data_IF_452653638472
#
_entry.id   IF_452653638472
#
_cell.length_a   1.000
_cell.length_b   1.000
_cell.length_c   1.000
_cell.angle_alpha   90.00
_cell.angle_beta   90.00
_cell.angle_gamma   90.00
#
_symmetry.space_group_name_H-M   'P 1'
#
loop_
_entity.id
_entity.type
_entity.pdbx_description
1 polymer ?
#
# COMPACT_ATOMS: atom_id res chain seq x y z
N UNK A 1 -10.29 15.50 6.09
CA UNK A 1 -10.92 15.20 4.88
C UNK A 1 -9.77 15.92 4.04
N UNK A 2 -10.01 15.38 2.49
CA UNK A 2 -8.68 15.94 2.03
C UNK A 2 -8.61 16.70 0.80
N UNK A 3 -8.17 17.88 0.15
CA UNK A 3 -7.42 18.71 -0.30
C UNK A 3 -7.91 18.54 -1.62
N UNK A 4 -8.19 19.02 -2.95
CA UNK A 4 -8.42 18.67 -4.23
C UNK A 4 -6.65 18.33 -4.46
N UNK A 5 -5.55 19.00 -4.43
CA UNK A 5 -4.15 18.74 -4.46
C UNK A 5 -3.89 17.11 -4.15
N UNK A 6 -4.48 17.09 -2.84
CA UNK A 6 -3.90 15.55 -1.72
C UNK A 6 -4.80 14.47 -2.93
N UNK A 7 -6.06 14.51 -3.20
CA UNK A 7 -6.57 13.45 -4.39
C UNK A 7 -6.68 13.11 -5.57
N UNK A 8 -6.19 14.66 -6.47
CA UNK A 8 -5.33 14.54 -7.60
C UNK A 8 -4.25 14.43 -7.90
N UNK A 9 -3.15 14.10 -6.30
CA UNK A 9 -1.92 13.52 -6.85
C UNK A 9 -1.56 12.36 -6.21
N UNK A 10 -0.34 12.03 -6.16
CA UNK A 10 0.16 10.91 -5.62
C UNK A 10 0.80 10.99 -4.70
N UNK A 11 0.96 10.84 -3.82
CA UNK A 11 1.96 11.01 -2.33
C UNK A 11 3.01 10.53 -2.64
N UNK A 12 4.14 10.83 -2.81
CA UNK A 12 5.58 9.74 -3.18
C UNK A 12 6.19 9.09 -2.42
N UNK A 13 6.59 8.07 -1.68
CA UNK A 13 7.49 7.86 -0.63
C UNK A 13 8.43 8.32 -0.68
N UNK A 14 9.61 8.62 -1.62
CA UNK A 14 10.75 8.75 -1.72
C UNK A 14 11.89 7.67 -2.22
N UNK A 15 11.40 6.65 -2.41
CA UNK A 15 12.13 5.30 -3.13
C UNK A 15 11.39 4.91 -4.01
N UNK A 16 12.16 4.81 -5.07
CA UNK A 16 12.24 4.65 -6.40
C UNK A 16 11.23 3.49 -7.06
N UNK A 17 11.76 2.03 -6.10
CA UNK A 17 11.35 0.91 -6.29
C UNK A 17 9.73 1.22 -5.68
N UNK A 18 9.25 1.86 -5.23
CA UNK A 18 7.45 2.33 -4.54
C UNK A 18 7.01 3.05 -5.80
N UNK A 19 7.74 4.36 -5.45
CA UNK A 19 7.26 5.67 -6.94
C UNK A 19 7.75 5.91 -8.27
N UNK A 20 8.19 4.80 -8.56
CA UNK A 20 8.18 4.28 -9.90
C UNK A 20 6.98 3.34 -10.40
N UNK A 21 6.03 3.28 -9.68
CA UNK A 21 5.26 1.98 -9.77
C UNK A 21 3.80 2.94 -9.35
N UNK A 22 4.07 4.24 -8.99
CA UNK A 22 2.66 4.43 -8.02
C UNK A 22 1.91 5.53 -9.26
N UNK A 23 0.43 5.31 -9.90
CA UNK A 23 -0.08 5.99 -10.97
C UNK A 23 -1.21 7.10 -9.87
N UNK A 24 -1.95 7.56 -10.89
CA UNK A 24 -2.85 8.91 -10.48
C UNK A 24 -4.27 8.34 -10.77
N UNK A 25 -4.33 7.26 -10.32
CA UNK A 25 -5.65 6.87 -10.88
C UNK A 25 -6.04 5.13 -10.29
N UNK A 26 -6.79 4.74 -10.17
CA UNK A 26 -7.89 5.48 -9.34
C UNK A 26 -8.76 6.61 -8.28
N UNK A 27 -7.33 6.37 -7.39
CA UNK A 27 -7.10 7.37 -6.08
C UNK A 27 -8.47 6.89 -5.52
N UNK A 28 -8.73 5.18 -4.75
CA UNK A 28 -9.36 4.64 -3.73
C UNK A 28 -9.50 5.32 -2.78
N UNK A 29 -8.24 5.60 -2.08
CA UNK A 29 -8.17 6.17 -0.95
C UNK A 29 -8.76 7.30 -0.33
N UNK A 30 -9.60 8.05 -1.47
CA UNK A 30 -10.01 9.29 -1.25
C UNK A 30 -11.65 9.76 -1.62
N UNK A 31 -12.20 8.63 -2.03
CA UNK A 31 -13.23 8.13 -2.24
C UNK A 31 -14.33 7.98 -1.10
N UNK A 32 -15.18 9.07 -1.11
CA UNK A 32 -16.01 9.52 -0.08
C UNK A 32 -17.18 8.25 0.25
N UNK A 33 -16.76 7.31 0.55
CA UNK A 33 -17.42 6.10 1.48
C UNK A 33 -16.76 6.30 2.66
N UNK A 34 -17.80 5.92 3.52
CA UNK A 34 -17.16 5.69 5.24
C UNK A 34 -16.79 4.42 5.20
N UNK A 35 -17.14 3.47 4.48
CA UNK A 35 -16.32 1.79 4.21
C UNK A 35 -15.45 1.49 3.69
N UNK A 36 -14.48 1.28 4.33
CA UNK A 36 -13.37 0.18 4.06
C UNK A 36 -13.87 -0.74 3.18
N UNK A 37 -14.30 -0.51 2.50
CA UNK A 37 -15.08 -1.80 1.42
C UNK A 37 -15.64 -1.30 -0.05
N UNK A 38 -15.01 -2.23 -1.00
CA UNK A 38 -15.46 -1.58 -2.53
C UNK A 38 -16.43 -2.83 -3.08
N UNK A 39 -17.12 -2.64 -3.32
CA UNK A 39 -17.94 -3.65 -4.45
C UNK A 39 -17.42 -3.72 -5.99
N UNK A 40 -17.34 -4.96 -6.34
CA UNK A 40 -16.79 -5.46 -7.22
C UNK A 40 -17.97 -6.25 -8.18
N UNK A 41 -18.01 -6.48 -9.51
CA UNK A 41 -19.28 -7.41 -10.38
C UNK A 41 -18.15 -8.26 -11.66
N UNK A 42 -18.86 -9.04 -11.83
CA UNK A 42 -19.15 -9.63 -12.92
C UNK A 42 -20.09 -9.39 -14.45
N UNK A 43 -21.51 -8.95 -13.85
CA UNK A 43 -22.14 -8.23 -14.66
C UNK A 43 -22.16 -7.44 -15.66
N UNK A 44 -22.88 -7.77 -16.79
CA UNK A 44 -22.31 -6.87 -18.00
C UNK A 44 -23.72 -6.56 -18.20
N UNK A 45 -24.97 -6.34 -17.56
CA UNK A 45 -26.22 -5.81 -17.51
C UNK A 45 -26.32 -4.14 -17.56
N UNK A 46 -25.36 -3.60 -16.84
CA UNK A 46 -25.95 -2.50 -16.36
C UNK A 46 -23.99 -1.46 -16.02
N UNK A 47 -23.98 -0.30 -16.46
CA UNK A 47 -23.12 0.29 -15.59
C UNK A 47 -21.52 -0.11 -16.33
N UNK A 48 -21.65 -0.48 -17.48
CA UNK A 48 -20.34 -0.53 -18.40
C UNK A 48 -19.89 0.43 -19.12
N UNK A 49 -18.27 0.64 -19.26
CA UNK A 49 -18.22 1.43 -19.24
C UNK A 49 -18.26 2.31 -21.55
N UNK A 50 -18.70 3.03 -21.48
CA UNK A 50 -18.62 3.61 -22.91
C UNK A 50 -18.09 4.87 -23.12
N UNK A 51 -17.63 4.32 -24.38
CA UNK A 51 -16.83 5.85 -25.41
C UNK A 51 -15.04 5.18 -25.10
N UNK A 52 -14.94 4.40 -24.69
CA UNK A 52 -13.75 3.93 -24.73
C UNK A 52 -13.02 3.23 -25.85
N UNK A 53 -12.17 4.06 -26.83
CA UNK A 53 -11.96 3.29 -28.26
C UNK A 53 -11.21 1.99 -28.37
N UNK A 54 -10.59 1.69 -27.11
CA UNK A 54 -9.83 0.29 -27.40
C UNK A 54 -10.68 -0.68 -27.07
N UNK A 55 -12.35 -0.58 -26.82
CA UNK A 55 -13.47 -1.98 -27.04
C UNK A 55 -13.73 -1.81 -28.26
N UNK A 56 -13.41 -3.08 -28.70
CA UNK A 56 -13.85 -3.04 -30.32
C UNK A 56 -15.38 -4.00 -30.11
N UNK A 57 -15.74 -4.27 -29.34
CA UNK A 57 -16.75 -4.82 -29.14
C UNK A 57 -17.35 -4.76 -27.93
N UNK A 58 -18.99 -5.40 -27.76
CA UNK A 58 -19.71 -4.93 -26.37
C UNK A 58 -19.17 -6.13 -25.29
N UNK A 59 -18.32 -5.97 -24.36
CA UNK A 59 -18.03 -6.43 -23.50
C UNK A 59 -18.68 -7.90 -22.43
N UNK A 60 -18.09 -8.72 -22.73
CA UNK A 60 -18.84 -10.04 -22.25
C UNK A 60 -18.30 -10.73 -21.27
N UNK A 61 -19.45 -11.14 -20.51
CA UNK A 61 -19.66 -12.19 -19.27
C UNK A 61 -18.01 -13.07 -19.11
N UNK A 62 -17.12 -13.09 -17.63
CA UNK A 62 -16.45 -13.86 -17.32
C UNK A 62 -17.04 -15.22 -17.52
N UNK A 63 -16.65 -16.07 -17.68
CA UNK A 63 -17.24 -17.77 -17.37
C UNK A 63 -17.08 -17.74 -16.02
N UNK A 64 -17.36 -19.53 -15.62
CA UNK A 64 -17.30 -19.24 -14.13
C UNK A 64 -16.10 -19.81 -13.23
N UNK A 65 -15.32 -20.61 -14.11
CA UNK A 65 -13.67 -20.60 -13.63
C UNK A 65 -13.10 -19.15 -13.99
N UNK A 66 -13.82 -18.17 -14.57
CA UNK A 66 -12.64 -16.90 -14.48
C UNK A 66 -12.76 -15.66 -13.33
N UNK A 67 -14.45 -16.41 -13.17
CA UNK A 67 -15.13 -15.66 -11.61
C UNK A 67 -14.69 -16.37 -10.45
N UNK A 68 -14.18 -17.32 -10.70
CA UNK A 68 -13.72 -18.36 -9.67
C UNK A 68 -12.47 -17.49 -9.03
N UNK A 69 -11.67 -17.68 -10.01
CA UNK A 69 -9.80 -17.62 -9.77
C UNK A 69 -10.01 -16.03 -9.82
N UNK A 70 -10.84 -14.77 -10.43
CA UNK A 70 -10.98 -13.22 -10.03
C UNK A 70 -11.26 -13.26 -8.41
N UNK A 71 -12.23 -14.19 -7.96
CA UNK A 71 -12.46 -14.01 -6.64
C UNK A 71 -11.53 -14.33 -5.44
N UNK A 72 -10.59 -15.34 -5.70
CA UNK A 72 -9.34 -16.10 -5.42
C UNK A 72 -8.21 -14.68 -5.35
N UNK A 73 -8.09 -14.07 -6.51
CA UNK A 73 -7.27 -13.02 -6.56
C UNK A 73 -7.33 -11.78 -5.92
N UNK A 74 -9.20 -11.34 -5.79
CA UNK A 74 -9.50 -10.14 -4.92
C UNK A 74 -9.58 -10.78 -3.49
N UNK A 75 -9.67 -12.07 -2.97
CA UNK A 75 -8.96 -12.27 -1.44
C UNK A 75 -7.74 -11.57 -0.78
N UNK A 76 -6.61 -12.18 -2.01
CA UNK A 76 -5.02 -12.11 -2.12
C UNK A 76 -5.23 -10.62 -1.56
N UNK A 77 -5.50 -10.13 -3.00
CA UNK A 77 -5.25 -8.38 -2.67
C UNK A 77 -5.67 -7.71 -1.51
N UNK A 78 -7.37 -8.31 -1.23
CA UNK A 78 -7.66 -7.68 0.36
C UNK A 78 -6.51 -7.82 1.45
N UNK A 79 -6.04 -8.91 1.90
CA UNK A 79 -5.00 -9.43 2.54
C UNK A 79 -3.98 -8.30 2.65
N UNK A 80 -3.62 -8.17 1.25
CA UNK A 80 -2.36 -7.50 0.97
C UNK A 80 -2.32 -5.61 1.41
N UNK A 81 -3.75 -5.19 0.54
CA UNK A 81 -4.31 -4.02 1.29
C UNK A 81 -4.86 -3.83 2.30
N UNK A 82 -5.44 -4.49 2.80
CA UNK A 82 -6.59 -4.12 4.01
C UNK A 82 -7.60 -4.18 3.59
N UNK A 83 -8.16 -3.75 2.31
CA UNK A 83 -9.30 -3.43 1.36
C UNK A 83 -10.39 -4.21 1.33
N UNK A 84 -11.31 -4.14 1.55
CA UNK A 84 -12.40 -5.58 1.89
C UNK A 84 -12.93 -5.15 0.36
N UNK A 85 -12.95 -6.15 -0.78
CA UNK A 85 -13.30 -6.69 -1.89
C UNK A 85 -14.85 -7.90 -1.78
N UNK A 86 -16.03 -6.93 -1.92
CA UNK A 86 -17.25 -8.25 -2.05
C UNK A 86 -18.22 -7.80 -3.48
N UNK A 87 -18.07 -8.86 -3.80
CA UNK A 87 -18.85 -8.90 -5.04
C UNK A 87 -20.33 -8.98 -4.58
N UNK A 88 -20.82 -8.31 -5.79
CA UNK A 88 -22.56 -8.12 -5.90
C UNK A 88 -22.59 -8.30 -7.74
N UNK A 89 -24.27 -8.62 -7.33
CA UNK A 89 -24.91 -9.12 -9.10
C UNK A 89 -25.49 -7.58 -9.38
N UNK A 90 -25.35 -6.72 -8.34
CA UNK A 90 -26.12 -5.24 -8.34
C UNK A 90 -25.12 -4.26 -9.47
N UNK A 91 -24.81 -4.63 -10.93
CA UNK A 91 -23.51 -3.61 -10.96
C UNK A 91 -23.51 -2.01 -11.11
N UNK A 92 -24.95 -1.49 -10.18
CA UNK A 92 -25.34 -0.27 -9.85
C UNK A 92 -24.47 0.44 -8.70
N UNK A 93 -24.26 -0.45 -7.67
CA UNK A 93 -23.47 -0.68 -6.50
C UNK A 93 -22.12 -0.90 -7.22
N UNK A 94 -21.53 -1.51 -7.94
CA UNK A 94 -20.04 -2.25 -7.99
C UNK A 94 -19.54 -0.49 -8.54
N UNK A 95 -18.11 -0.67 -7.84
CA UNK A 95 -16.88 0.40 -8.60
C UNK A 95 -16.28 -0.49 -9.33
N UNK A 96 -15.90 -1.61 -9.36
CA UNK A 96 -14.92 -2.64 -10.36
C UNK A 96 -15.86 -3.58 -10.57
N UNK A 97 -15.28 -2.99 -12.50
CA UNK A 97 -16.09 -4.20 -12.80
C UNK A 97 -15.19 -5.16 -14.22
N UNK A 98 -15.32 -6.85 -14.00
CA UNK A 98 -14.63 -7.33 -14.56
C UNK A 98 -15.49 -8.06 -15.77
N UNK A 99 -15.02 -8.14 -16.87
CA UNK A 99 -15.55 -8.19 -17.88
C UNK A 99 -14.09 -9.18 -19.15
N UNK A 100 -14.70 -10.02 -19.98
CA UNK A 100 -13.83 -10.21 -21.48
C UNK A 100 -13.98 -9.02 -22.18
N UNK A 101 -13.70 -8.71 -23.17
CA UNK A 101 -13.50 -7.79 -24.66
C UNK A 101 -12.78 -7.53 -25.78
N UNK A 102 -12.97 -7.44 -26.66
CA UNK A 102 -11.85 -7.66 -27.25
C UNK A 102 -11.69 -6.56 -27.69
N UNK A 103 -10.06 -5.96 -27.44
CA UNK A 103 -9.42 -5.30 -27.31
C UNK A 103 -8.64 -4.55 -28.62
N UNK A 104 -8.49 -3.71 -28.66
CA UNK A 104 -7.62 -2.79 -30.07
C UNK A 104 -5.90 -2.91 -29.21
N UNK A 105 -5.32 -3.54 -30.72
CA UNK A 105 -3.39 -3.51 -30.40
C UNK A 105 -3.37 -5.17 -30.00
N UNK A 106 -2.44 -5.69 -31.08
CA UNK A 106 -2.85 -7.25 -31.21
C UNK A 106 -1.78 -7.74 -30.16
N UNK A 107 -1.37 -6.71 -29.43
CA UNK A 107 -0.20 -7.65 -27.83
C UNK A 107 -0.70 -7.17 -26.69
N UNK A 108 -2.15 -6.24 -26.69
CA UNK A 108 -3.08 -6.37 -25.83
C UNK A 108 -3.50 -7.49 -25.03
N UNK A 109 -3.35 -7.71 -23.46
CA UNK A 109 -3.73 -9.11 -23.25
C UNK A 109 -4.51 -8.44 -22.25
N UNK A 110 -4.84 -7.72 -21.53
CA UNK A 110 -5.81 -7.01 -20.68
C UNK A 110 -5.43 -5.28 -20.47
N UNK A 111 -6.76 -4.73 -20.19
CA UNK A 111 -7.50 -3.57 -20.14
C UNK A 111 -7.92 -2.99 -18.68
N UNK A 112 -7.06 -1.96 -17.89
CA UNK A 112 -7.58 -1.62 -16.13
C UNK A 112 -7.77 -0.16 -17.14
N UNK A 113 -9.32 0.12 -16.82
CA UNK A 113 -9.66 1.83 -17.34
C UNK A 113 -10.19 2.13 -16.19
N UNK A 114 -9.48 3.31 -15.48
CA UNK A 114 -10.36 3.94 -14.36
C UNK A 114 -10.23 5.47 -14.39
N UNK A 115 -11.52 5.53 -13.78
CA UNK A 115 -11.70 7.17 -14.02
C UNK A 115 -12.32 7.63 -12.48
N UNK A 116 -12.44 8.72 -12.28
CA UNK A 116 -12.82 9.50 -11.23
C UNK A 116 -13.54 10.89 -11.45
N UNK A 117 -14.38 11.03 -10.41
CA UNK A 117 -14.97 12.77 -10.61
C UNK A 117 -14.81 13.09 -8.89
N UNK A 118 -14.70 14.38 -8.97
CA UNK A 118 -15.38 14.86 -7.37
C UNK A 118 -15.57 16.46 -7.64
N UNK A 119 -16.30 16.68 -6.47
CA UNK A 119 -16.52 18.23 -5.73
C UNK A 119 -15.76 18.49 -4.52
N UNK A 120 -16.38 19.68 -4.74
CA UNK A 120 -14.77 20.35 -3.47
C UNK A 120 -15.48 22.40 -3.62
N UNK A 121 -15.14 22.32 -1.99
CA UNK A 121 -15.89 23.70 -1.07
C UNK A 121 -14.85 25.07 -1.16
N UNK A 122 -15.31 26.19 -1.11
CA UNK A 122 -14.09 26.98 -1.28
C UNK A 122 -12.69 27.42 -0.80
N UNK A 123 -12.38 26.07 -0.10
CA UNK A 123 -11.74 26.13 0.64
C UNK A 123 -10.64 24.86 -0.18
N UNK A 124 -11.23 24.34 -1.52
CA UNK A 124 -10.41 23.21 -2.28
C UNK A 124 -10.41 22.11 -1.08
N UNK A 125 -11.41 21.84 -0.37
CA UNK A 125 -11.42 20.56 0.38
C UNK A 125 -12.41 19.82 -0.17
N UNK A 126 -11.97 18.70 -0.65
CA UNK A 126 -13.02 17.46 -1.47
C UNK A 126 -14.00 17.28 -0.50
N UNK A 127 -15.51 17.47 -0.97
CA UNK A 127 -16.60 17.40 -0.46
C UNK A 127 -17.67 15.92 -0.62
N UNK A 128 -16.76 15.55 -2.12
CA UNK A 128 -17.23 14.01 -2.78
C UNK A 128 -16.36 13.98 -3.55
N UNK A 129 -16.37 12.21 -3.79
CA UNK A 129 -14.87 11.27 -5.00
C UNK A 129 -15.80 10.32 -4.76
N UNK A 130 -16.24 10.48 -6.35
CA UNK A 130 -16.20 9.08 -6.43
C UNK A 130 -15.35 8.23 -8.10
N UNK A 131 -14.98 7.21 -7.73
CA UNK A 131 -14.25 6.36 -8.47
C UNK A 131 -14.76 5.04 -9.13
N UNK A 132 -14.40 4.51 -10.51
CA UNK A 132 -14.83 2.98 -10.83
C UNK A 132 -13.50 2.91 -11.59
N UNK A 133 -13.30 1.62 -11.84
CA UNK A 133 -12.50 0.62 -12.57
C UNK A 133 -13.01 -0.04 -13.23
N UNK A 134 -12.46 -0.08 -14.80
CA UNK A 134 -13.44 -1.65 -15.67
C UNK A 134 -12.20 -2.09 -16.23
N UNK A 135 -11.76 -3.66 -15.26
CA UNK A 135 -11.26 -4.30 -15.63
C UNK A 135 -11.01 -5.44 -16.99
N UNK A 136 -11.01 -5.44 -17.89
CA UNK A 136 -10.99 -6.02 -19.36
C UNK A 136 -9.86 -6.76 -19.20
N UNK A 137 -10.41 -8.48 -19.63
CA UNK A 137 -9.17 -9.37 -20.60
C UNK A 137 -9.97 -9.48 -21.81
N UNK A 138 -8.56 -9.20 -22.87
CA UNK A 138 -8.53 -9.36 -24.15
C UNK A 138 -9.49 -11.26 -24.59
N UNK A 139 -9.76 -10.62 -25.51
CA UNK A 139 -10.93 -11.67 -25.85
C UNK A 139 -11.07 -12.05 -27.54
N UNK A 140 -10.41 -11.42 -28.04
CA UNK A 140 -9.82 -11.30 -29.15
C UNK A 140 -8.45 -12.33 -29.98
N UNK A 141 -7.61 -11.37 -29.73
CA UNK A 141 -6.53 -12.50 -30.20
C UNK A 141 -5.93 -13.07 -28.69
N UNK A 142 -6.13 -12.97 -27.42
CA UNK A 142 -5.33 -13.80 -26.35
C UNK A 142 -6.94 -14.35 -25.71
N UNK A 143 -7.56 -14.77 -26.51
CA UNK A 143 -9.12 -15.35 -25.12
C UNK A 143 -8.60 -17.08 -24.99
N UNK A 144 -7.57 -17.71 -25.75
CA UNK A 144 -7.33 -18.82 -25.47
C UNK A 144 -6.50 -18.80 -24.30
N UNK A 145 -5.55 -17.78 -24.04
CA UNK A 145 -4.69 -17.74 -22.74
C UNK A 145 -5.74 -16.98 -21.20
N UNK A 146 -6.45 -16.12 -21.60
CA UNK A 146 -7.07 -15.60 -20.82
C UNK A 146 -8.64 -16.69 -20.31
N UNK A 147 -8.39 -17.23 -20.73
CA UNK A 147 -9.47 -18.66 -20.40
C UNK A 147 -8.81 -19.48 -19.53
N UNK A 148 -7.62 -19.42 -19.11
CA UNK A 148 -7.22 -20.45 -18.01
C UNK A 148 -6.79 -19.25 -17.23
N UNK A 149 -7.48 -18.71 -15.88
CA UNK A 149 -6.89 -18.02 -14.97
C UNK A 149 -6.63 -18.79 -13.60
N UNK A 150 -6.21 -20.03 -13.74
CA UNK A 150 -5.43 -21.04 -13.01
C UNK A 150 -4.15 -20.71 -12.51
N UNK A 151 -3.88 -20.54 -11.05
CA UNK A 151 -2.55 -19.79 -10.88
C UNK A 151 -1.20 -20.31 -11.30
N UNK A 152 -0.31 -19.98 -11.80
CA UNK A 152 0.82 -20.29 -12.23
C UNK A 152 0.60 -20.40 -13.81
N UNK A 153 -0.67 -19.60 -14.65
CA UNK A 153 -0.61 -19.26 -15.85
C UNK A 153 -0.75 -17.67 -15.92
N UNK A 154 -0.27 -17.90 -17.38
CA UNK A 154 0.15 -16.45 -17.83
C UNK A 154 -1.03 -15.67 -17.84
N UNK A 155 -2.19 -16.19 -17.88
CA UNK A 155 -3.78 -15.50 -18.18
C UNK A 155 -3.80 -14.91 -16.60
N UNK A 156 -3.56 -15.88 -15.64
CA UNK A 156 -3.79 -15.06 -14.10
C UNK A 156 -2.41 -14.38 -13.93
N UNK A 157 -1.44 -14.01 -14.40
CA UNK A 157 -0.46 -13.09 -14.48
C UNK A 157 -0.95 -11.55 -15.02
N UNK A 158 -1.36 -11.80 -16.17
CA UNK A 158 -2.62 -10.85 -16.89
C UNK A 158 -3.40 -10.25 -15.47
N UNK A 159 -4.38 -11.09 -15.20
CA UNK A 159 -5.37 -10.55 -14.03
C UNK A 159 -4.36 -9.56 -12.96
N UNK A 160 -3.52 -10.12 -12.79
CA UNK A 160 -2.83 -9.72 -11.60
C UNK A 160 -2.37 -8.50 -11.97
N UNK A 161 -1.53 -8.89 -13.10
CA UNK A 161 -1.51 -7.11 -13.81
C UNK A 161 -2.61 -5.82 -13.78
N UNK A 162 -3.62 -6.27 -14.23
CA UNK A 162 -4.48 -5.30 -14.56
C UNK A 162 -5.37 -5.41 -12.92
N UNK A 163 -5.21 -5.79 -12.13
CA UNK A 163 -5.62 -5.82 -10.67
C UNK A 163 -4.52 -4.60 -10.35
N UNK A 164 -3.33 -4.76 -10.74
CA UNK A 164 -2.23 -3.73 -10.00
C UNK A 164 -2.91 -2.11 -10.14
N UNK A 165 -3.02 -2.24 -12.19
CA UNK A 165 -3.94 -1.03 -12.56
C UNK A 165 -5.31 -0.74 -11.76
N UNK A 166 -6.13 -1.62 -11.37
CA UNK A 166 -7.18 -1.15 -10.71
C UNK A 166 -7.01 -0.72 -9.34
N UNK A 167 -6.12 -1.08 -8.51
CA UNK A 167 -5.39 -0.38 -7.26
C UNK A 167 -4.26 0.79 -7.52
N UNK A 168 -4.02 0.83 -8.98
CA UNK A 168 -3.33 2.47 -9.31
C UNK A 168 -1.67 2.15 -8.71
N UNK A 169 -1.52 0.85 -9.54
CA UNK A 169 -0.11 0.93 -9.96
C UNK A 169 0.09 1.05 -11.67
N UNK A 170 1.12 1.96 -11.74
CA UNK A 170 1.33 2.43 -12.92
C UNK A 170 2.54 1.77 -13.79
N UNK A 171 2.68 1.41 -14.76
CA UNK A 171 4.21 0.92 -15.68
C UNK A 171 5.11 1.53 -14.88
N UNK A 172 5.99 0.74 -14.97
CA UNK A 172 7.59 1.45 -14.35
C UNK A 172 8.19 2.44 -15.10
N UNK A 173 7.80 2.28 -16.77
CA UNK A 173 8.68 3.32 -17.23
C UNK A 173 7.39 4.52 -17.76
N UNK A 174 6.31 4.63 -17.20
CA UNK A 174 5.28 5.65 -17.76
C UNK A 174 5.86 6.83 -16.35
N UNK A 175 5.14 7.94 -17.23
CA UNK A 175 5.70 9.10 -16.38
C UNK A 175 6.98 10.09 -16.09
N UNK A 176 7.02 10.19 -15.29
CA UNK A 176 8.77 11.09 -14.72
C UNK A 176 9.45 10.22 -14.22
N UNK A 177 8.78 9.53 -13.05
CA UNK A 177 9.93 8.87 -12.13
C UNK A 177 9.46 7.15 -12.53
N UNK A 178 11.03 6.78 -13.17
CA UNK A 178 10.81 5.08 -13.77
C UNK A 178 12.36 4.39 -12.96
N UNK A 179 11.74 2.77 -13.31
CA UNK A 179 12.65 1.93 -12.81
C UNK A 179 14.29 2.11 -13.54
N UNK A 180 15.44 1.79 -13.63
CA UNK A 180 16.30 0.92 -13.84
C UNK A 180 16.06 0.00 -14.77
N UNK A 181 16.56 0.05 -15.65
CA UNK A 181 16.22 -0.67 -16.66
C UNK A 181 16.90 -2.63 -16.00
N UNK A 182 17.14 -2.50 -15.16
CA UNK A 182 17.93 -4.02 -14.49
C UNK A 182 16.68 -4.09 -13.66
N UNK A 183 15.60 -3.46 -13.24
CA UNK A 183 15.05 -3.92 -12.11
C UNK A 183 13.18 -3.65 -12.78
N UNK A 184 13.95 -3.06 -13.93
CA UNK A 184 12.07 -3.17 -14.69
C UNK A 184 12.05 -4.54 -15.29
N UNK A 185 11.58 -5.37 -14.88
CA UNK A 185 10.63 -6.34 -15.31
C UNK A 185 10.06 -7.27 -14.39
N UNK A 186 9.04 -8.78 -14.62
CA UNK A 186 8.23 -9.17 -13.94
C UNK A 186 8.78 -9.65 -12.35
N UNK A 187 10.31 -10.19 -12.55
CA UNK A 187 10.87 -10.64 -10.78
C UNK A 187 10.40 -9.57 -9.73
N UNK A 188 10.70 -8.42 -10.32
CA UNK A 188 10.16 -7.12 -9.36
C UNK A 188 9.17 -6.42 -9.15
N UNK A 189 8.19 -6.35 -10.41
CA UNK A 189 7.28 -5.49 -10.69
C UNK A 189 6.13 -6.70 -12.20
N UNK A 190 5.27 -7.06 -11.40
CA UNK A 190 4.18 -7.28 -12.47
C UNK A 190 3.65 -6.35 -13.80
N UNK A 191 4.16 -5.27 -13.04
CA UNK A 191 3.75 -3.99 -14.28
C UNK A 191 4.70 -3.88 -15.27
N UNK A 192 5.73 -3.97 -15.22
CA UNK A 192 6.92 -4.60 -16.32
C UNK A 192 6.37 -5.31 -17.58
N UNK A 193 6.75 -4.97 -18.43
CA UNK A 193 6.99 -5.13 -19.76
C UNK A 193 7.90 -6.57 -20.48
N UNK A 194 8.87 -6.01 -19.16
CA UNK A 194 10.02 -7.25 -19.61
C UNK A 194 9.50 -8.59 -18.85
N UNK A 195 9.40 -9.64 -19.45
CA UNK A 195 9.96 -10.44 -17.93
C UNK A 195 10.43 -11.07 -18.06
N UNK A 196 10.50 -12.14 -16.65
CA UNK A 196 11.88 -12.23 -15.90
C UNK A 196 11.12 -13.16 -14.46
N UNK A 197 11.80 -14.42 -14.54
CA UNK A 197 11.28 -15.67 -13.20
C UNK A 197 9.94 -16.39 -13.38
N UNK A 198 10.18 -15.86 -14.64
CA UNK A 198 9.07 -17.04 -15.02
C UNK A 198 7.39 -16.68 -14.77
N UNK A 199 6.16 -17.46 -14.85
CA UNK A 199 5.06 -16.88 -14.51
C UNK A 199 4.76 -16.06 -13.10
N UNK A 200 4.02 -15.44 -12.76
CA UNK A 200 3.85 -15.13 -11.46
C UNK A 200 2.74 -15.09 -11.30
N UNK A 201 2.40 -15.59 -10.17
CA UNK A 201 1.02 -16.00 -9.21
C UNK A 201 0.61 -15.14 -7.87
N UNK A 202 1.44 -14.06 -7.56
CA UNK A 202 1.69 -12.91 -6.62
C UNK A 202 2.01 -11.87 -6.92
N UNK A 203 2.03 -10.78 -6.76
CA UNK A 203 2.64 -9.45 -6.52
C UNK A 203 4.01 -9.77 -6.39
N UNK A 204 4.95 -9.34 -7.10
CA UNK A 204 6.04 -8.76 -6.60
C UNK A 204 6.11 -8.31 -5.53
N UNK A 205 7.59 -8.28 -5.57
CA UNK A 205 8.39 -7.12 -4.08
C UNK A 205 7.84 -5.60 -4.06
N UNK A 206 8.08 -5.00 -5.38
CA UNK A 206 8.02 -3.81 -5.86
C UNK A 206 6.15 -3.64 -5.96
N UNK A 207 5.63 -3.75 -6.38
CA UNK A 207 3.84 -3.68 -6.42
C UNK A 207 3.37 -4.20 -5.11
N UNK A 208 4.13 -4.74 -4.06
CA UNK A 208 3.79 -5.40 -2.56
C UNK A 208 4.44 -3.78 -2.16
N UNK A 209 5.33 -3.21 -2.12
CA UNK A 209 5.57 -1.99 -1.30
C UNK A 209 5.14 -1.16 -1.40
N UNK A 210 4.33 -1.00 -2.94
CA UNK A 210 3.79 0.38 -3.50
C UNK A 210 2.15 0.32 -3.09
N UNK A 211 1.76 -1.48 -2.89
CA UNK A 211 0.54 -1.04 -2.52
C UNK A 211 0.24 -1.01 -1.04
N UNK A 212 1.48 -1.43 -0.13
CA UNK A 212 1.52 -0.74 0.97
C UNK A 212 1.89 0.34 1.63
N UNK A 213 2.49 1.25 0.87
CA UNK A 213 2.66 2.70 0.77
C UNK A 213 1.20 3.32 0.12
N UNK A 214 0.57 2.65 -0.93
CA UNK A 214 -0.92 3.47 -0.89
C UNK A 214 -1.73 2.82 -0.01
N UNK A 215 -1.90 1.91 0.71
CA UNK A 215 -2.99 1.18 1.26
C UNK A 215 -2.70 1.48 2.83
N UNK A 216 -1.50 1.23 3.38
CA UNK A 216 -1.05 0.85 4.54
C UNK A 216 -1.44 -0.77 5.45
N UNK A 217 -1.60 -1.61 4.39
CA UNK A 217 -2.52 -3.22 4.64
C UNK A 217 -3.68 -2.79 5.81
N UNK A 218 -3.86 -1.79 5.90
CA UNK A 218 -5.27 -1.61 7.13
C UNK A 218 -6.59 -0.72 5.93
N UNK A 219 -6.10 -0.45 4.88
CA UNK A 219 -7.38 -0.37 3.76
C UNK A 219 -7.49 1.04 3.92
N UNK A 220 -8.52 1.48 3.52
CA UNK A 220 -9.42 2.88 3.01
C UNK A 220 -9.54 3.00 4.21
N UNK A 221 -9.07 4.43 4.23
CA UNK A 221 -9.05 5.20 5.34
C UNK A 221 -8.12 4.89 6.58
N UNK A 222 -7.33 3.86 6.77
CA UNK A 222 -6.28 3.72 7.88
C UNK A 222 -5.84 4.39 8.20
N UNK A 223 -4.78 4.18 9.18
CA UNK A 223 -3.52 5.27 9.60
C UNK A 223 -2.39 4.95 8.71
N UNK A 224 -2.46 4.11 8.00
CA UNK A 224 -0.87 3.95 7.36
C UNK A 224 -0.69 3.79 5.64
N UNK A 225 -2.05 4.22 5.43
CA UNK A 225 -2.06 4.72 3.68
C UNK A 225 -1.86 5.96 3.88
N UNK A 226 -2.05 6.13 1.86
CA UNK A 226 -1.43 7.51 1.77
C UNK A 226 -2.76 8.89 1.92
N UNK A 227 -3.81 8.50 2.36
CA UNK A 227 -4.60 9.24 3.19
C UNK A 227 -4.93 9.43 4.39
N UNK A 228 -4.08 8.47 5.28
CA UNK A 228 -3.56 8.48 6.91
C UNK A 228 -3.60 10.26 7.35
N UNK A 229 -4.56 10.78 7.97
CA UNK A 229 -4.84 11.95 9.03
C UNK A 229 -3.57 11.81 9.51
N UNK A 230 -3.55 11.42 10.82
CA UNK A 230 -2.32 10.91 11.37
C UNK A 230 -0.75 11.00 10.33
N UNK A 231 -0.89 10.92 9.16
CA UNK A 231 0.55 11.20 8.81
C UNK A 231 1.07 9.65 8.92
N UNK A 232 0.75 8.34 9.36
CA UNK A 232 1.31 6.85 9.24
C UNK A 232 1.43 6.55 8.00
N UNK A 233 2.56 6.18 7.99
CA UNK A 233 2.66 5.18 6.86
C UNK A 233 3.37 3.77 6.95
N UNK A 234 2.93 2.43 6.07
CA UNK A 234 3.73 1.64 5.62
C UNK A 234 4.53 1.45 5.09
N UNK A 235 6.10 1.80 4.98
CA UNK A 235 7.04 1.60 3.84
C UNK A 235 7.58 0.03 3.94
N UNK A 236 7.85 -0.13 2.89
CA UNK A 236 8.74 -1.66 2.42
C UNK A 236 9.84 -1.33 1.93
N UNK A 237 11.26 -2.08 2.19
CA UNK A 237 11.80 -2.30 1.37
C UNK A 237 11.81 -3.38 0.36
N UNK A 238 12.99 -4.52 -0.06
CA UNK A 238 13.68 -5.35 -1.19
C UNK A 238 13.71 -6.43 -0.14
N UNK A 239 14.45 -7.13 -1.25
CA UNK A 239 15.19 -8.19 -1.18
C UNK A 239 16.82 -7.87 -0.82
N UNK A 240 17.12 -6.73 -1.03
CA UNK A 240 18.17 -6.48 -0.95
C UNK A 240 18.53 -5.17 0.23
N UNK A 241 20.02 -5.37 0.67
CA UNK A 241 20.20 -4.27 2.36
C UNK A 241 19.85 -2.91 2.21
N UNK A 242 18.56 -2.27 2.69
CA UNK A 242 17.71 -1.11 2.63
C UNK A 242 17.94 -0.28 3.29
N UNK A 243 17.89 1.23 3.47
CA UNK A 243 18.29 2.03 4.40
C UNK A 243 16.93 2.78 4.39
N UNK A 244 15.98 2.40 5.04
CA UNK A 244 14.90 2.83 5.30
C UNK A 244 14.56 3.55 6.37
N UNK A 245 14.20 5.25 6.42
CA UNK A 245 13.44 6.28 7.11
C UNK A 245 12.13 6.93 6.90
N UNK A 246 11.92 6.48 8.61
CA UNK A 246 10.11 7.16 7.86
C UNK A 246 10.04 8.39 8.97
N UNK A 247 8.67 8.55 9.23
CA UNK A 247 8.59 10.29 9.61
C UNK A 247 8.48 10.26 10.85
N UNK A 248 7.40 11.25 11.53
CA UNK A 248 7.31 11.72 12.77
C UNK A 248 5.82 11.25 13.10
N UNK A 249 4.91 10.29 12.68
CA UNK A 249 3.94 9.99 12.52
C UNK A 249 4.41 8.18 13.61
N UNK A 250 3.45 7.35 13.40
CA UNK A 250 3.43 6.15 14.22
C UNK A 250 3.77 5.22 12.71
N UNK A 251 4.49 4.55 12.34
CA UNK A 251 5.33 3.90 10.96
C UNK A 251 5.08 2.70 10.95
N UNK A 252 4.98 2.08 9.76
CA UNK A 252 5.34 0.71 9.79
C UNK A 252 6.41 0.63 9.21
N UNK A 253 7.37 0.24 9.71
CA UNK A 253 8.49 -0.31 8.52
C UNK A 253 9.21 -1.84 8.45
N UNK A 254 9.06 -2.33 7.74
CA UNK A 254 9.61 -3.46 6.65
C UNK A 254 10.71 -3.99 6.09
N UNK A 255 11.83 -4.03 6.37
CA UNK A 255 12.82 -4.24 5.89
C UNK A 255 12.78 -5.25 4.45
N UNK A 256 12.76 -6.13 5.06
CA UNK A 256 12.21 -7.37 3.68
C UNK A 256 13.48 -8.51 4.30
N UNK A 257 14.05 -9.00 2.82
CA UNK A 257 15.45 -9.75 3.37
C UNK A 257 16.50 -8.58 2.84
N UNK A 258 17.59 -9.23 3.87
CA UNK A 258 19.03 -8.17 3.39
C UNK A 258 19.36 -8.01 4.94
N UNK A 259 20.19 -6.69 4.89
CA UNK A 259 20.55 -6.69 6.60
C UNK A 259 20.28 -4.84 5.91
N UNK A 260 19.20 -4.75 6.77
CA UNK A 260 18.43 -3.67 6.41
C UNK A 260 19.38 -2.59 7.57
N UNK A 261 18.83 -1.16 7.56
CA UNK A 261 18.94 0.01 8.64
C UNK A 261 17.41 0.44 8.59
N UNK A 262 16.78 0.43 9.54
CA UNK A 262 15.62 0.92 9.84
C UNK A 262 15.37 1.91 10.66
N UNK A 263 15.14 3.61 10.45
CA UNK A 263 14.60 4.24 11.77
C UNK A 263 13.37 4.73 11.42
N UNK A 264 12.83 4.36 12.59
CA UNK A 264 11.34 5.03 12.47
C UNK A 264 10.98 6.21 12.75
N UNK A 265 11.93 7.24 13.07
CA UNK A 265 11.83 8.77 13.50
C UNK A 265 11.41 9.09 14.91
N UNK A 266 10.14 9.98 14.69
CA UNK A 266 9.51 10.02 15.97
C UNK A 266 7.73 9.34 15.64
N UNK A 267 7.66 9.01 17.51
CA UNK A 267 6.52 8.43 17.13
C UNK A 267 6.42 7.29 17.96
N UNK A 268 5.68 6.25 17.43
CA UNK A 268 6.01 4.63 18.17
C UNK A 268 5.77 4.23 17.03
N UNK A 269 6.67 3.64 16.55
CA UNK A 269 6.88 3.09 15.23
C UNK A 269 7.18 1.74 15.16
N UNK A 270 6.85 0.90 14.51
CA UNK A 270 7.08 -0.48 14.52
C UNK A 270 7.76 -1.39 13.10
N UNK A 271 8.66 -2.15 13.32
CA UNK A 271 9.68 -3.09 12.90
C UNK A 271 8.62 -4.17 12.52
N UNK A 272 8.37 -4.57 11.40
CA UNK A 272 7.79 -5.83 11.07
C UNK A 272 8.44 -6.76 10.41
N UNK A 273 8.61 -8.08 11.01
CA UNK A 273 8.91 -9.28 10.39
C UNK A 273 7.82 -10.30 10.33
N UNK A 274 8.23 -11.08 8.99
CA UNK A 274 7.20 -12.00 8.65
C UNK A 274 7.04 -13.35 9.31
N UNK A 275 8.32 -13.88 9.81
CA UNK A 275 8.59 -14.70 10.82
C UNK A 275 8.10 -15.17 11.92
N UNK A 276 7.86 -16.04 12.68
CA UNK A 276 7.79 -16.09 13.95
C UNK A 276 8.99 -15.81 14.99
N UNK A 277 8.28 -14.92 16.53
CA UNK A 277 9.35 -14.65 17.24
C UNK A 277 10.27 -14.97 17.16
N UNK A 278 10.28 -16.68 17.49
CA UNK A 278 11.19 -17.05 18.09
C UNK A 278 12.31 -17.81 16.99
N UNK A 279 12.00 -17.65 15.63
CA UNK A 279 12.80 -17.19 14.59
C UNK A 279 14.07 -16.53 14.82
N UNK A 280 13.61 -15.44 15.54
CA UNK A 280 14.82 -14.21 15.65
C UNK A 280 15.53 -13.59 16.82
N UNK A 281 17.34 -13.61 16.64
CA UNK A 281 17.71 -12.74 17.65
C UNK A 281 16.83 -11.18 17.71
N UNK A 282 17.20 -10.92 18.77
CA UNK A 282 16.59 -9.16 19.32
C UNK A 282 17.98 -8.74 20.41
N UNK A 283 18.69 -7.85 20.10
CA UNK A 283 19.85 -7.36 21.10
C UNK A 283 19.79 -6.05 20.91
N UNK A 284 19.86 -5.39 21.72
CA UNK A 284 20.00 -4.04 22.29
C UNK A 284 21.41 -3.86 22.03
N UNK A 285 21.77 -2.78 21.15
CA UNK A 285 23.05 -2.55 20.89
C UNK A 285 23.66 -1.38 21.21
N UNK A 286 22.68 -0.56 21.69
CA UNK A 286 22.96 0.80 21.95
C UNK A 286 21.33 1.71 22.91
N UNK A 287 21.47 2.98 22.67
CA UNK A 287 20.18 3.69 23.66
C UNK A 287 19.40 3.60 22.47
N UNK A 288 18.17 3.23 22.24
CA UNK A 288 17.30 3.35 21.29
C UNK A 288 17.71 2.78 20.02
N UNK A 289 18.62 1.78 19.91
CA UNK A 289 19.01 0.93 19.09
C UNK A 289 19.45 -0.43 19.15
N UNK A 290 19.17 -1.26 18.71
CA UNK A 290 18.65 -2.79 18.31
C UNK A 290 19.20 -2.79 17.29
N UNK A 291 19.76 -4.43 17.51
CA UNK A 291 19.74 -5.68 16.04
C UNK A 291 18.49 -6.62 16.19
N UNK A 292 18.25 -7.12 14.91
CA UNK A 292 17.34 -8.00 14.86
C UNK A 292 18.16 -9.36 13.72
N UNK A 293 18.13 -9.80 14.34
CA UNK A 293 18.77 -11.20 12.99
C UNK A 293 18.19 -12.68 13.14
N UNK A 294 17.43 -13.14 11.71
CA UNK A 294 16.55 -14.10 11.49
C UNK A 294 16.95 -14.57 10.43
N UNK A 295 15.86 -15.10 9.45
CA UNK A 295 15.34 -15.49 7.89
C UNK A 295 15.45 -14.44 7.33
N UNK A 296 14.99 -13.56 7.35
CA UNK A 296 15.53 -11.90 7.01
C UNK A 296 16.65 -11.46 6.89
N UNK A 297 17.28 -12.01 7.62
CA UNK A 297 18.84 -10.86 7.41
C UNK A 297 18.98 -10.59 8.75
N UNK A 298 19.90 -9.70 9.04
CA UNK A 298 20.50 -8.77 9.71
C UNK A 298 20.10 -7.40 10.11
N UNK A 299 19.31 -7.01 10.84
CA UNK A 299 19.21 -5.44 10.93
C UNK A 299 19.33 -4.67 11.83
N UNK A 300 19.59 -3.68 11.55
CA UNK A 300 19.81 -2.33 12.54
C UNK A 300 18.74 -1.39 12.61
N UNK A 301 18.09 -1.21 13.99
CA UNK A 301 16.57 -0.51 14.06
C UNK A 301 17.45 0.41 15.15
N UNK A 302 17.04 1.79 14.88
CA UNK A 302 16.85 2.93 15.57
C UNK A 302 15.33 3.83 15.81
N UNK A 303 15.21 4.33 16.63
CA UNK A 303 13.71 4.73 16.85
C UNK A 303 12.85 3.55 16.53
N UNK A 304 12.77 2.57 16.88
CA UNK A 304 11.73 1.58 16.93
C UNK A 304 10.98 1.15 18.26
N UNK A 305 9.94 1.17 19.12
CA UNK A 305 9.24 0.87 19.79
C UNK A 305 8.64 -0.78 19.93
N UNK A 306 8.38 -1.17 18.78
CA UNK A 306 7.77 -2.22 18.38
C UNK A 306 8.13 -2.75 17.92
N UNK A 307 8.45 -4.55 17.87
CA UNK A 307 8.65 -5.60 16.74
C UNK A 307 7.76 -6.20 16.26
N UNK A 308 6.77 -6.34 15.19
CA UNK A 308 5.66 -6.89 15.43
C UNK A 308 6.07 -8.45 14.33
N UNK A 309 6.29 -9.19 14.94
CA UNK A 309 6.04 -10.69 14.45
C UNK A 309 5.13 -11.51 13.89
N UNK A 310 4.86 -12.59 13.14
CA UNK A 310 3.53 -13.60 12.67
C UNK A 310 2.82 -13.82 13.83
N UNK A 311 2.97 -13.88 14.73
CA UNK A 311 2.71 -14.50 16.21
C UNK A 311 2.47 -13.65 17.35
N UNK A 312 3.08 -12.60 17.52
CA UNK A 312 3.35 -12.00 18.74
C UNK A 312 3.65 -10.27 17.79
N UNK A 313 3.86 -9.49 19.21
CA UNK A 313 4.47 -8.33 19.05
C UNK A 313 5.25 -8.35 20.54
N UNK A 314 6.08 -7.93 20.47
CA UNK A 314 6.83 -7.40 21.16
C UNK A 314 7.42 -5.83 21.55
N UNK A 315 6.83 -5.77 22.40
CA UNK A 315 7.88 -3.68 22.99
C UNK A 315 9.21 -3.71 23.44
N UNK A 316 9.69 -2.93 22.92
CA UNK A 316 11.61 -2.71 22.95
C UNK A 316 11.27 -1.62 24.15
N UNK A 317 12.42 -1.77 25.26
CA UNK A 317 12.54 -1.08 26.37
C UNK A 317 13.01 0.26 25.97
N UNK A 318 12.18 1.07 25.42
CA UNK A 318 12.87 2.63 25.04
C UNK A 318 13.48 2.99 25.99
N UNK A 319 14.01 4.02 26.17
CA UNK A 319 14.31 5.37 27.35
C UNK A 319 13.54 6.07 26.69
N UNK A 320 12.89 6.59 28.32
CA UNK A 320 11.49 7.39 28.61
C UNK A 320 11.84 8.50 27.28
N UNK A 321 10.49 8.91 26.57
CA UNK A 321 10.59 10.09 25.78
C UNK A 321 11.16 11.35 26.09
N UNK A 322 11.98 11.78 25.60
CA UNK A 322 12.97 12.97 25.75
C UNK A 322 11.78 14.25 25.52
N UNK A 323 10.74 14.35 26.59
CA UNK A 323 10.11 15.71 26.86
C UNK A 323 11.56 16.82 26.72
N UNK A 324 11.51 17.66 25.72
CA UNK A 324 12.26 18.76 25.95
C UNK A 324 11.68 19.60 27.35
N UNK A 325 11.86 19.69 28.29
CA UNK A 325 11.58 20.72 29.51
C UNK A 325 12.50 21.63 28.89
N UNK A 326 11.70 22.46 28.34
CA UNK A 326 11.85 23.89 28.12
C UNK A 326 11.66 24.57 29.34
N UNK A 327 13.12 24.56 30.27
CA UNK A 327 13.10 25.30 31.09
C UNK A 327 13.23 27.16 31.10
N UNK A 328 11.67 27.15 30.73
CA UNK A 328 12.23 28.98 30.84
C UNK A 328 12.43 29.22 31.96
N UNK A 329 13.89 29.94 31.97
CA UNK A 329 14.13 30.43 33.28
C UNK A 329 13.34 31.78 33.55
N UNK A 330 12.46 31.77 34.22
CA UNK A 330 12.34 32.89 35.43
C UNK A 330 13.14 33.15 35.78
N UNK A 331 14.19 33.77 35.92
CA UNK A 331 14.30 35.09 36.72
C UNK A 331 13.60 35.24 38.10
N UNK A 332 14.00 34.25 39.41
CA UNK A 332 13.58 35.35 40.42
C UNK A 332 15.15 35.58 41.39
N UNK A 333 15.88 36.85 41.29
CA UNK A 333 16.83 37.21 42.21
C UNK A 333 15.11 37.68 43.34
N UNK A 334 15.31 36.59 44.61
CA UNK A 334 15.28 37.23 45.63
C UNK A 334 15.12 36.44 46.98
N UNK A 335 16.62 36.38 47.80
CA UNK A 335 16.77 36.08 49.02
C UNK A 335 15.78 36.49 50.24
N UNK A 336 15.20 35.73 51.02
CA UNK A 336 14.88 35.12 52.94
C UNK A 336 15.16 34.65 53.15
N UNK A 337 16.32 33.80 53.75
CA UNK A 337 16.57 32.95 54.92
C UNK A 337 16.22 33.46 56.32
N UNK A 338 14.81 32.71 56.54
CA UNK A 338 15.33 32.41 58.21
C UNK A 338 13.94 31.40 58.11
N UNK A 339 13.81 30.14 59.24
CA UNK A 339 15.12 30.15 60.11
C UNK A 339 14.23 28.77 60.66
N UNK A 340 15.01 28.37 61.41
CA UNK A 340 14.68 26.65 62.03
C UNK A 340 13.33 27.03 62.94
N UNK A 341 12.34 25.80 63.17
CA UNK A 341 12.27 24.80 64.66
C UNK A 341 11.19 24.11 64.52
N UNK A 342 11.27 22.50 64.82
CA UNK A 342 10.38 22.10 65.22
C UNK A 342 9.65 22.27 66.77
N UNK A 343 7.78 21.68 66.31
CA UNK A 343 7.49 21.24 68.13
C UNK A 343 6.17 19.69 67.60
N UNK A 344 6.21 18.85 68.05
CA UNK A 344 5.25 17.36 67.44
C UNK A 344 4.25 17.86 68.34
N UNK A 345 3.03 16.65 67.94
CA UNK A 345 1.49 17.00 68.74
C UNK A 345 0.74 17.61 69.46
N UNK A 346 -0.22 17.95 69.44
CA UNK A 346 -1.54 17.45 69.77
C UNK A 346 -2.66 17.53 68.34
#
# INVERSE_FOLDING_TARGET
MATVSQATSTTLSGYNHIDALLGALPNWNYVTSTTNTLYYTFSTAANLETGNTALLSAPQGFTSAQQAATRGAMNYVSQLTGIKFMETADATLAQVHFANANLSGSSTTGLDSSHYSYSYNSSNVVTKFVASSYVYLDNAEWAGMNANLSTGTQGYETLLHEIGHMLGLKHPFDGTIHLPSAVDNTAYTLMSYTHAGGVHSTFSEYDVAALKWLYGGDGLAGNLGVNSVAGGRWLAGTSAADTLTAGAANDVLEGGAGNDALNGGAGTDTAFYSGLRSAYSVVKTGTGTWSVSGAEGSDTLANIELLRFADTTLTLATSAPQSQYLAVAHDDMHVRLIGQAHAEFA
#
